data_IF_561028805580
#
_entry.id   IF_561028805580
#
_cell.length_a   1.000
_cell.length_b   1.000
_cell.length_c   1.000
_cell.angle_alpha   90.00
_cell.angle_beta   90.00
_cell.angle_gamma   90.00
#
_symmetry.space_group_name_H-M   'P 1'
#
loop_
_entity.id
_entity.type
_entity.pdbx_description
1 polymer ?
#
# COMPACT_ATOMS: atom_id res chain seq x y z
N UNK A 1 -4.32 3.39 -15.81
CA UNK A 1 -3.74 4.47 -15.92
C UNK A 1 -2.80 4.56 -14.22
N UNK A 2 -1.61 5.19 -14.26
CA UNK A 2 -0.96 4.69 -13.02
C UNK A 2 -0.54 6.60 -12.77
N UNK A 3 -0.68 6.76 -11.06
CA UNK A 3 -0.31 8.37 -10.45
C UNK A 3 1.22 9.06 -11.42
N UNK A 4 2.13 8.09 -11.40
CA UNK A 4 3.46 8.04 -11.73
C UNK A 4 3.59 8.40 -13.13
N UNK A 5 2.74 8.85 -13.92
CA UNK A 5 2.36 9.15 -15.59
C UNK A 5 2.64 10.32 -15.90
N UNK A 6 2.77 10.83 -17.08
CA UNK A 6 3.35 11.91 -17.28
C UNK A 6 1.34 12.94 -18.19
N UNK A 7 0.93 11.80 -18.78
CA UNK A 7 -0.70 11.87 -19.47
C UNK A 7 -1.66 12.22 -17.52
N UNK A 8 -1.35 11.51 -16.70
CA UNK A 8 -1.73 11.27 -15.49
C UNK A 8 -1.86 13.28 -14.92
N UNK A 9 -0.67 13.06 -14.80
CA UNK A 9 -0.26 14.26 -14.15
C UNK A 9 -0.74 15.70 -14.86
N UNK A 10 -0.57 15.37 -16.18
CA UNK A 10 -0.72 16.73 -17.10
C UNK A 10 -1.87 16.50 -18.20
N UNK A 11 -2.66 15.74 -18.29
CA UNK A 11 -3.94 15.90 -18.56
C UNK A 11 -4.78 15.34 -17.88
N UNK A 12 -4.92 14.63 -17.13
CA UNK A 12 -5.78 13.61 -16.37
C UNK A 12 -6.51 14.53 -15.15
N UNK A 13 -5.42 14.60 -14.47
CA UNK A 13 -5.62 15.00 -12.94
C UNK A 13 -6.02 16.61 -13.28
N UNK A 14 -5.28 17.78 -14.17
CA UNK A 14 -5.71 18.97 -14.25
C UNK A 14 -7.62 19.18 -15.06
N UNK A 15 -7.82 18.19 -15.98
CA UNK A 15 -8.84 18.06 -16.21
C UNK A 15 -10.34 17.74 -15.31
N UNK A 16 -9.33 16.54 -14.76
CA UNK A 16 -10.72 16.35 -13.48
C UNK A 16 -10.91 17.40 -12.56
N UNK A 17 -9.73 17.83 -12.14
CA UNK A 17 -9.81 19.36 -11.03
C UNK A 17 -10.80 20.21 -12.01
N UNK A 18 -10.28 20.84 -12.72
CA UNK A 18 -11.30 21.87 -13.58
C UNK A 18 -12.72 21.54 -14.02
N UNK A 19 -12.90 20.37 -14.20
CA UNK A 19 -14.63 19.73 -14.23
C UNK A 19 -15.26 19.82 -12.83
N UNK A 20 -14.10 19.09 -11.93
CA UNK A 20 -14.50 19.35 -10.30
C UNK A 20 -14.96 20.35 -9.81
N UNK A 21 -14.46 21.66 -9.74
CA UNK A 21 -14.24 22.49 -9.22
C UNK A 21 -15.35 24.04 -10.08
N UNK A 22 -15.40 23.44 -10.95
CA UNK A 22 -16.56 24.41 -12.12
C UNK A 22 -18.07 23.39 -12.08
N UNK A 23 -18.09 22.41 -10.96
CA UNK A 23 -19.59 21.91 -10.08
C UNK A 23 -19.60 22.58 -9.18
N UNK A 24 -21.33 23.18 -8.68
CA UNK A 24 -21.40 23.66 -8.05
C UNK A 24 -22.04 22.83 -6.60
N UNK A 25 -22.43 21.88 -6.97
CA UNK A 25 -23.18 21.04 -6.25
C UNK A 25 -22.64 19.91 -5.53
N UNK A 26 -23.00 19.01 -4.72
CA UNK A 26 -22.35 17.82 -4.38
C UNK A 26 -22.66 16.43 -5.33
N UNK A 27 -24.04 16.64 -5.83
CA UNK A 27 -23.82 16.00 -6.86
C UNK A 27 -23.57 16.03 -7.92
N UNK A 28 -23.23 17.05 -8.66
CA UNK A 28 -22.65 17.10 -9.68
C UNK A 28 -21.14 16.80 -9.98
N UNK A 29 -20.72 17.29 -8.58
CA UNK A 29 -19.02 16.62 -8.18
C UNK A 29 -18.92 15.40 -8.07
N UNK A 30 -19.73 14.61 -7.63
CA UNK A 30 -20.31 13.00 -7.13
C UNK A 30 -19.95 12.68 -8.75
N UNK A 31 -21.09 12.90 -9.57
CA UNK A 31 -21.13 12.36 -10.66
C UNK A 31 -19.25 12.42 -11.53
N UNK A 32 -18.90 14.10 -11.62
CA UNK A 32 -17.42 14.06 -12.02
C UNK A 32 -16.42 12.99 -11.84
N UNK A 33 -16.30 12.91 -10.15
CA UNK A 33 -15.67 11.94 -9.84
C UNK A 33 -15.82 10.56 -10.14
N UNK A 34 -17.33 10.06 -10.28
CA UNK A 34 -17.57 8.65 -10.68
C UNK A 34 -17.19 8.63 -12.42
N UNK A 35 -17.19 9.52 -13.16
CA UNK A 35 -17.04 9.69 -14.46
C UNK A 35 -15.48 9.72 -14.96
N UNK A 36 -14.59 10.26 -14.42
CA UNK A 36 -13.07 10.24 -14.25
C UNK A 36 -12.71 9.43 -13.61
N UNK A 37 -13.29 8.34 -12.32
CA UNK A 37 -12.47 7.10 -11.79
C UNK A 37 -12.95 6.15 -12.50
N UNK A 38 -13.83 5.65 -13.32
CA UNK A 38 -14.23 4.80 -14.46
C UNK A 38 -13.48 5.20 -15.85
N UNK A 39 -12.96 6.25 -16.22
CA UNK A 39 -12.53 6.16 -17.24
C UNK A 39 -10.98 6.10 -16.69
N UNK A 40 -10.47 6.65 -15.86
CA UNK A 40 -9.33 5.94 -15.31
C UNK A 40 -8.81 4.52 -15.14
N UNK A 41 -9.89 3.71 -14.39
CA UNK A 41 -9.70 2.56 -14.50
C UNK A 41 -9.54 1.50 -15.98
N UNK A 42 -10.92 1.95 -17.00
CA UNK A 42 -10.79 1.64 -18.20
C UNK A 42 -9.30 2.16 -18.94
N UNK A 43 -8.95 2.94 -18.76
CA UNK A 43 -7.51 2.98 -19.22
C UNK A 43 -6.79 1.66 -19.25
N UNK A 44 -6.70 1.28 -18.36
CA UNK A 44 -6.03 0.18 -17.91
C UNK A 44 -6.74 -1.28 -18.46
N UNK A 45 -8.10 -1.28 -17.66
CA UNK A 45 -8.70 -2.52 -17.57
C UNK A 45 -10.23 -2.11 -18.29
N UNK A 46 -10.57 -2.57 -19.38
CA UNK A 46 -11.14 -1.68 -19.80
C UNK A 46 -12.46 -3.38 -19.65
N UNK A 47 -12.12 -4.38 -19.96
CA UNK A 47 -13.23 -4.95 -19.95
C UNK A 47 -13.48 -5.74 -18.14
N UNK A 48 -12.39 -5.20 -17.28
CA UNK A 48 -12.70 -5.68 -15.61
C UNK A 48 -12.83 -4.64 -15.21
N UNK A 49 -13.25 -2.89 -15.59
CA UNK A 49 -14.29 -2.01 -15.47
C UNK A 49 -15.77 -2.65 -14.98
N UNK A 50 -16.31 -3.49 -15.79
CA UNK A 50 -17.53 -3.91 -15.94
C UNK A 50 -17.79 -5.10 -14.95
N UNK A 51 -16.91 -5.55 -14.46
CA UNK A 51 -16.70 -6.63 -12.99
C UNK A 51 -16.52 -6.04 -12.16
N UNK A 52 -16.17 -4.53 -11.93
CA UNK A 52 -15.86 -4.08 -10.49
C UNK A 52 -17.45 -3.40 -10.72
N UNK A 53 -17.85 -2.93 -11.80
CA UNK A 53 -19.49 -1.79 -11.41
C UNK A 53 -20.04 -2.80 -10.68
N UNK A 54 -20.07 -4.73 -11.59
CA UNK A 54 -21.37 -5.89 -11.45
C UNK A 54 -20.76 -6.22 -9.73
N UNK A 55 -19.75 -5.70 -9.39
CA UNK A 55 -19.37 -6.09 -8.02
C UNK A 55 -20.21 -5.27 -7.26
N UNK A 56 -19.88 -3.90 -7.40
CA UNK A 56 -20.32 -2.94 -6.56
C UNK A 56 -22.21 -2.92 -6.29
N UNK A 57 -22.64 -3.15 -7.59
CA UNK A 57 -24.10 -3.51 -7.55
C UNK A 57 -24.30 -4.28 -6.71
N UNK A 58 -23.76 -5.45 -7.13
CA UNK A 58 -24.20 -6.75 -5.68
C UNK A 58 -24.28 -6.80 -4.38
N UNK A 59 -22.96 -5.56 -4.39
CA UNK A 59 -22.74 -5.71 -2.80
C UNK A 59 -23.80 -4.40 -2.24
N UNK A 60 -24.24 -3.69 -3.02
CA UNK A 60 -25.31 -2.64 -3.10
C UNK A 60 -26.47 -3.05 -2.50
N UNK A 61 -26.57 -3.95 -3.72
CA UNK A 61 -28.03 -4.48 -3.30
C UNK A 61 -28.26 -5.64 -2.60
N UNK A 62 -27.09 -6.73 -1.62
CA UNK A 62 -26.70 -6.98 -0.50
C UNK A 62 -27.09 -6.16 0.73
N UNK A 63 -26.30 -4.77 1.14
CA UNK A 63 -26.29 -3.90 1.67
C UNK A 63 -27.97 -3.66 1.68
N UNK A 64 -28.69 -3.47 0.96
CA UNK A 64 -29.90 -2.89 1.25
C UNK A 64 -30.91 -4.35 1.88
N UNK A 65 -30.77 -5.79 1.38
CA UNK A 65 -31.26 -6.98 1.33
C UNK A 65 -30.59 -7.49 3.11
N UNK A 66 -29.86 -7.25 3.48
CA UNK A 66 -29.20 -7.11 4.87
C UNK A 66 -29.81 -6.55 5.53
N UNK A 67 -30.13 -4.84 5.52
CA UNK A 67 -30.93 -4.09 6.23
C UNK A 67 -32.06 -4.47 6.75
N UNK A 68 -32.84 -5.07 5.44
CA UNK A 68 -34.23 -5.53 5.70
C UNK A 68 -34.94 -6.93 6.02
N UNK A 69 -34.43 -8.29 6.04
CA UNK A 69 -34.57 -9.33 6.34
C UNK A 69 -33.83 -10.39 6.12
N UNK A 70 -33.43 -11.26 6.63
CA UNK A 70 -32.64 -12.53 6.62
C UNK A 70 -30.93 -12.19 6.68
N UNK A 71 -30.34 -11.32 7.77
CA UNK A 71 -29.42 -10.61 7.19
C UNK A 71 -28.28 -11.41 7.25
N UNK A 72 -28.44 -13.06 8.18
CA UNK A 72 -27.01 -13.26 7.79
C UNK A 72 -27.00 -14.12 6.42
N UNK A 73 -27.99 -14.85 5.91
CA UNK A 73 -27.91 -15.22 4.85
C UNK A 73 -27.55 -14.39 3.54
N UNK A 74 -27.99 -13.06 3.30
CA UNK A 74 -27.61 -12.19 2.60
C UNK A 74 -25.86 -11.74 2.67
N UNK A 75 -25.60 -11.27 4.02
CA UNK A 75 -24.25 -11.44 4.38
C UNK A 75 -23.27 -12.92 3.80
N UNK A 76 -23.59 -14.43 4.00
CA UNK A 76 -22.75 -15.32 3.94
C UNK A 76 -22.96 -15.36 2.24
N UNK A 77 -24.01 -14.96 1.77
CA UNK A 77 -23.94 -14.99 -0.08
C UNK A 77 -22.70 -14.16 -0.54
N UNK A 78 -22.79 -12.32 0.17
CA UNK A 78 -22.16 -12.03 -0.64
C UNK A 78 -20.63 -11.80 -0.14
N UNK A 79 -20.39 -12.61 1.37
CA UNK A 79 -19.09 -12.96 1.46
C UNK A 79 -18.47 -13.86 0.46
N UNK A 80 -19.33 -15.14 0.12
CA UNK A 80 -19.18 -15.98 -0.64
C UNK A 80 -19.04 -15.55 -2.43
N UNK A 81 -19.49 -14.48 -2.82
CA UNK A 81 -19.53 -14.24 -3.88
C UNK A 81 -18.08 -13.37 -3.82
N UNK A 82 -17.97 -12.21 -3.24
CA UNK A 82 -16.56 -11.68 -3.42
C UNK A 82 -15.44 -12.12 -2.84
N UNK A 83 -15.37 -13.51 -2.13
CA UNK A 83 -14.08 -14.05 -1.74
C UNK A 83 -14.08 -14.80 -3.15
N UNK A 84 -14.93 -16.16 -3.27
CA UNK A 84 -15.23 -16.82 -4.63
C UNK A 84 -15.23 -16.15 -5.85
N UNK A 85 -15.12 -14.94 -5.88
CA UNK A 85 -14.73 -14.17 -7.61
C UNK A 85 -12.97 -13.83 -7.20
N UNK A 86 -12.90 -13.23 -6.01
CA UNK A 86 -11.70 -12.92 -5.95
C UNK A 86 -10.60 -14.69 -6.04
N UNK A 87 -11.23 -15.55 -5.48
CA UNK A 87 -10.28 -17.08 -5.35
C UNK A 87 -10.52 -17.49 -7.00
N UNK A 88 -10.92 -17.47 -7.59
CA UNK A 88 -10.86 -17.80 -8.85
C UNK A 88 -9.90 -16.71 -9.96
N UNK A 89 -9.59 -15.45 -9.40
CA UNK A 89 -8.99 -14.63 -10.44
C UNK A 89 -7.38 -14.52 -9.45
N UNK A 90 -7.56 -14.99 -9.00
CA UNK A 90 -6.56 -15.05 -7.72
C UNK A 90 -5.54 -16.23 -7.29
N UNK A 91 -5.67 -17.38 -7.17
CA UNK A 91 -5.65 -18.76 -6.57
C UNK A 91 -6.04 -19.81 -7.95
N UNK A 92 -6.53 -19.54 -8.65
CA UNK A 92 -6.55 -20.92 -9.18
C UNK A 92 -5.58 -21.20 -10.04
N UNK A 93 -4.33 -20.64 -11.04
CA UNK A 93 -3.03 -21.27 -11.16
C UNK A 93 -2.46 -21.71 -9.83
N UNK A 94 -2.66 -21.02 -9.26
CA UNK A 94 -1.95 -21.59 -7.90
C UNK A 94 -2.36 -22.68 -7.14
N UNK A 95 -3.73 -23.23 -7.00
CA UNK A 95 -4.11 -24.36 -7.32
C UNK A 95 -4.05 -25.25 -7.64
N UNK A 96 -4.39 -25.43 -9.00
CA UNK A 96 -3.91 -26.58 -10.56
C UNK A 96 -2.33 -26.50 -10.11
N UNK A 97 -1.38 -25.86 -9.94
CA UNK A 97 0.20 -25.82 -9.75
C UNK A 97 0.53 -26.79 -8.84
N UNK A 98 -0.23 -26.99 -7.69
CA UNK A 98 -0.25 -27.69 -6.10
C UNK A 98 -0.75 -28.43 -6.04
N UNK A 99 -2.04 -28.82 -7.37
CA UNK A 99 -2.40 -30.30 -7.22
C UNK A 99 -1.78 -31.41 -8.44
N UNK A 100 -1.37 -30.47 -9.46
CA UNK A 100 0.10 -31.05 -10.31
C UNK A 100 0.91 -31.61 -9.67
N UNK A 101 1.84 -31.04 -8.74
CA UNK A 101 2.73 -31.27 -8.26
C UNK A 101 2.56 -32.18 -6.78
N UNK A 102 1.44 -32.03 -6.53
CA UNK A 102 1.42 -33.52 -5.58
C UNK A 102 0.41 -34.52 -5.71
N UNK A 103 -0.25 -34.71 -6.76
CA UNK A 103 -0.95 -35.77 -7.37
C UNK A 103 0.08 -36.37 -8.94
N UNK A 104 1.17 -35.94 -9.43
CA UNK A 104 1.49 -36.12 -10.91
C UNK A 104 0.68 -35.51 -11.66
N UNK A 105 -0.08 -34.87 -11.54
CA UNK A 105 -1.25 -34.70 -12.56
C UNK A 105 -1.04 -33.67 -13.90
N UNK A 106 -1.51 -33.26 -14.93
CA UNK A 106 -0.98 -32.70 -16.16
C UNK A 106 -2.18 -31.84 -16.42
N UNK A 107 -3.06 -31.20 -15.91
CA UNK A 107 -3.73 -30.35 -15.89
C UNK A 107 -3.64 -29.08 -16.68
N UNK A 108 -3.97 -28.66 -17.02
CA UNK A 108 -3.89 -27.09 -17.92
C UNK A 108 -3.79 -26.34 -17.06
N UNK A 109 -2.74 -25.52 -16.65
CA UNK A 109 -2.86 -23.97 -15.58
C UNK A 109 -3.13 -23.01 -16.50
N UNK A 110 -4.46 -23.11 -16.05
CA UNK A 110 -5.16 -21.78 -16.50
C UNK A 110 -4.71 -20.00 -16.35
N UNK A 111 -4.66 -19.24 -17.36
CA UNK A 111 -3.87 -18.16 -17.28
C UNK A 111 -4.81 -17.21 -17.16
N UNK A 112 -5.26 -17.40 -16.20
CA UNK A 112 -6.40 -15.37 -15.96
C UNK A 112 -5.58 -14.45 -15.64
N UNK A 113 -5.94 -13.36 -16.32
CA UNK A 113 -5.20 -11.94 -16.03
C UNK A 113 -5.94 -11.49 -14.56
N UNK A 114 -5.13 -10.92 -13.36
CA UNK A 114 -5.56 -10.62 -12.27
C UNK A 114 -6.46 -9.46 -12.16
N UNK A 115 -7.30 -8.86 -12.10
CA UNK A 115 -7.86 -7.43 -12.66
C UNK A 115 -7.18 -6.50 -11.38
N UNK A 116 -6.56 -5.69 -11.92
CA UNK A 116 -6.63 -4.35 -10.99
C UNK A 116 -7.09 -3.78 -10.24
N UNK A 117 -6.44 -4.43 -8.68
CA UNK A 117 -7.37 -3.23 -7.67
C UNK A 117 -8.46 -4.45 -6.77
N UNK A 118 -8.71 -5.74 -7.82
CA UNK A 118 -9.59 -6.53 -7.60
C UNK A 118 -9.54 -6.44 -5.53
N UNK A 119 -8.03 -7.05 -5.32
CA UNK A 119 -8.42 -7.43 -3.76
C UNK A 119 -8.55 -6.09 -2.89
N UNK A 120 -8.51 -4.89 -3.64
CA UNK A 120 -8.94 -3.71 -2.54
C UNK A 120 -10.49 -3.47 -2.68
N UNK A 121 -10.90 -3.31 -3.81
CA UNK A 121 -12.30 -3.21 -3.54
C UNK A 121 -13.29 -4.32 -3.14
N UNK A 122 -12.45 -5.27 -3.66
CA UNK A 122 -13.31 -6.58 -3.00
C UNK A 122 -13.40 -5.89 -1.28
N UNK A 123 -11.98 -6.23 -0.28
CA UNK A 123 -11.94 -5.54 0.97
C UNK A 123 -13.10 -4.47 0.76
N UNK A 124 -12.84 -3.34 0.63
CA UNK A 124 -14.20 -2.57 0.58
C UNK A 124 -15.50 -2.53 0.24
N UNK A 125 -15.27 -3.41 -0.37
CA UNK A 125 -17.49 -3.78 -0.87
C UNK A 125 -17.58 -5.19 0.38
N UNK A 126 -16.51 -5.92 1.23
CA UNK A 126 -16.72 -6.56 2.12
C UNK A 126 -17.32 -5.75 3.63
N UNK A 127 -16.13 -4.98 3.76
CA UNK A 127 -15.74 -3.89 5.20
C UNK A 127 -17.32 -3.50 4.75
N UNK A 128 -18.24 -2.59 3.92
CA UNK A 128 -19.14 -2.35 3.82
C UNK A 128 -20.71 -3.07 4.38
N UNK A 129 -20.56 -4.52 3.49
CA UNK A 129 -21.37 -5.42 3.77
C UNK A 129 -21.66 -6.14 5.17
N UNK A 130 -20.34 -6.28 5.98
CA UNK A 130 -20.25 -6.43 7.11
C UNK A 130 -20.81 -5.21 8.05
N UNK A 131 -20.25 -3.75 7.79
CA UNK A 131 -20.44 -3.00 8.96
C UNK A 131 -22.36 -2.46 8.91
N UNK A 132 -23.07 -2.96 7.56
CA UNK A 132 -24.26 -3.22 7.33
C UNK A 132 -24.82 -4.08 8.31
N UNK A 133 -24.48 -5.25 8.03
CA UNK A 133 -24.94 -6.43 8.86
C UNK A 133 -24.69 -6.15 10.20
N UNK A 134 -23.97 -5.48 11.01
CA UNK A 134 -23.51 -5.53 12.59
C UNK A 134 -24.12 -4.01 12.96
N UNK A 135 -24.88 -3.12 12.10
CA UNK A 135 -25.71 -2.01 11.99
C UNK A 135 -24.93 -1.41 11.95
N UNK A 136 -23.75 -0.94 12.70
CA UNK A 136 -22.45 0.19 12.39
C UNK A 136 -22.81 1.26 11.50
N UNK A 137 -23.00 0.77 10.18
CA UNK A 137 -23.68 2.09 9.14
C UNK A 137 -24.85 1.73 8.65
N UNK A 138 -26.09 2.33 8.62
CA UNK A 138 -26.67 2.13 7.39
C UNK A 138 -27.06 1.66 5.58
N UNK A 139 -28.04 1.14 5.34
CA UNK A 139 -27.60 0.51 4.37
C UNK A 139 -27.51 1.97 2.81
N UNK A 140 -26.46 2.15 1.80
CA UNK A 140 -26.69 3.18 0.88
C UNK A 140 -27.75 3.29 -0.02
N UNK A 141 -28.91 3.86 0.05
CA UNK A 141 -30.18 4.07 -0.75
C UNK A 141 -29.17 4.37 -2.53
N UNK A 142 -28.74 4.66 -2.72
CA UNK A 142 -28.30 5.55 -4.08
C UNK A 142 -26.81 4.45 -4.20
N UNK A 143 -27.09 3.74 -5.28
CA UNK A 143 -26.20 3.08 -6.31
C UNK A 143 -24.86 4.07 -6.83
N UNK A 144 -25.01 5.14 -7.27
CA UNK A 144 -23.98 6.10 -7.55
C UNK A 144 -23.04 6.58 -6.63
N UNK A 145 -23.99 6.93 -5.78
CA UNK A 145 -22.72 6.64 -4.14
C UNK A 145 -22.57 5.68 -4.13
N UNK A 146 -22.79 4.88 -4.00
CA UNK A 146 -22.00 3.32 -3.36
C UNK A 146 -20.88 3.32 -4.61
N UNK A 147 -21.15 3.59 -6.10
CA UNK A 147 -20.28 3.35 -7.12
C UNK A 147 -18.88 4.55 -6.69
N UNK A 148 -19.18 5.39 -6.59
CA UNK A 148 -18.28 6.28 -6.28
C UNK A 148 -17.40 5.71 -5.16
N UNK A 149 -18.26 5.52 -4.40
CA UNK A 149 -17.10 4.88 -2.78
C UNK A 149 -16.50 3.81 -3.49
N UNK A 150 -16.59 2.37 -4.41
CA UNK A 150 -16.02 1.59 -4.77
C UNK A 150 -14.83 1.72 -5.95
N UNK A 151 -15.33 2.94 -6.56
CA UNK A 151 -14.85 3.20 -7.61
C UNK A 151 -13.32 4.16 -7.77
N UNK A 152 -13.61 5.08 -6.68
CA UNK A 152 -13.24 6.35 -6.48
C UNK A 152 -11.14 6.34 -7.17
N UNK A 153 -11.09 6.90 -7.87
CA UNK A 153 -9.16 6.81 -8.16
C UNK A 153 -8.76 7.16 -7.21
N UNK A 154 -8.48 8.16 -6.46
CA UNK A 154 -7.31 8.14 -5.34
C UNK A 154 -7.03 6.67 -4.42
N UNK A 155 -8.07 5.83 -4.71
CA UNK A 155 -7.89 4.98 -3.49
C UNK A 155 -7.86 3.36 -3.73
N UNK A 156 -8.38 3.45 -5.41
CA UNK A 156 -9.03 2.14 -5.83
C UNK A 156 -7.96 1.11 -6.36
N UNK A 157 -6.75 1.84 -6.36
CA UNK A 157 -5.53 0.61 -6.59
C UNK A 157 -4.63 -0.14 -6.28
N UNK A 158 -3.99 0.95 -5.03
CA UNK A 158 -3.07 0.85 -4.09
C UNK A 158 -3.17 1.96 -2.90
N UNK A 159 -4.27 2.68 -2.64
CA UNK A 159 -4.47 3.52 -1.53
C UNK A 159 -4.76 2.95 -0.31
N UNK A 160 -5.07 3.65 0.63
CA UNK A 160 -5.14 3.19 1.88
C UNK A 160 -6.94 2.62 1.71
N UNK A 161 -6.81 1.37 2.57
CA UNK A 161 -8.32 0.75 2.65
C UNK A 161 -9.36 1.78 3.18
N UNK A 162 -9.68 2.45 2.20
CA UNK A 162 -10.86 3.47 3.09
C UNK A 162 -12.48 2.20 3.25
N UNK A 163 -12.51 2.56 4.49
CA UNK A 163 -14.17 2.05 4.83
C UNK A 163 -15.33 2.51 4.61
N UNK A 164 -16.16 2.24 4.10
CA UNK A 164 -17.82 3.05 3.63
C UNK A 164 -17.73 3.99 5.43
N UNK A 165 -17.73 3.56 6.00
CA UNK A 165 -17.85 4.33 7.39
C UNK A 165 -17.13 5.94 7.60
N UNK A 166 -15.80 5.42 7.00
CA UNK A 166 -15.17 6.55 7.29
C UNK A 166 -15.35 7.70 6.02
N UNK A 167 -16.38 7.22 4.55
CA UNK A 167 -16.09 8.76 4.01
C UNK A 167 -17.89 8.67 3.17
N UNK A 168 -18.75 8.21 4.04
CA UNK A 168 -20.00 8.14 4.09
C UNK A 168 -20.65 9.54 4.39
N UNK A 169 -20.27 10.47 5.06
CA UNK A 169 -20.75 11.34 5.33
C UNK A 169 -20.34 12.49 4.37
N UNK A 170 -18.98 12.12 3.70
CA UNK A 170 -18.38 13.42 2.84
C UNK A 170 -18.94 12.96 1.45
N UNK A 171 -19.60 11.66 1.30
CA UNK A 171 -19.93 11.56 -0.39
C UNK A 171 -21.30 12.40 -0.21
N UNK A 172 -22.34 12.83 0.93
CA UNK A 172 -23.04 13.27 1.05
C UNK A 172 -22.83 14.41 1.27
N UNK A 173 -22.61 15.30 1.88
CA UNK A 173 -22.06 16.57 2.59
C UNK A 173 -20.50 16.80 2.16
N UNK A 174 -19.45 17.47 1.59
CA UNK A 174 -18.09 17.98 1.53
C UNK A 174 -18.34 19.59 0.84
N UNK A 175 -17.13 20.49 2.05
CA UNK A 175 -16.89 21.33 1.16
C UNK A 175 -15.63 21.86 1.11
N UNK A 176 -15.43 22.74 0.43
CA UNK A 176 -13.82 22.51 -0.06
C UNK A 176 -13.13 23.98 0.89
N UNK A 177 -12.13 23.42 1.40
CA UNK A 177 -11.16 23.97 2.50
C UNK A 177 -9.51 24.08 1.88
N UNK A 178 -9.77 25.34 1.40
CA UNK A 178 -8.11 25.85 0.62
C UNK A 178 -6.73 25.27 1.45
N UNK A 179 -6.75 25.22 3.00
CA UNK A 179 -6.08 25.03 3.89
C UNK A 179 -5.72 23.54 3.22
N UNK A 180 -6.62 22.62 3.38
CA UNK A 180 -7.00 21.38 3.35
C UNK A 180 -6.22 20.87 2.06
N UNK A 181 -6.84 21.58 1.02
CA UNK A 181 -6.16 21.31 -0.41
C UNK A 181 -5.32 21.60 -0.71
N UNK A 182 -4.36 23.13 0.16
CA UNK A 182 -2.68 23.31 0.00
C UNK A 182 -1.88 22.14 0.90
N UNK A 183 -2.36 21.37 1.87
CA UNK A 183 -1.90 20.50 2.32
C UNK A 183 -1.82 19.19 1.50
N UNK A 184 -3.40 18.84 0.71
CA UNK A 184 -3.51 18.19 -0.14
C UNK A 184 -2.39 18.00 -1.40
N UNK A 185 -2.26 19.14 -2.05
CA UNK A 185 -0.94 19.42 -3.09
C UNK A 185 0.34 19.09 -2.81
N UNK A 186 0.95 19.58 -1.71
CA UNK A 186 2.40 19.58 -0.80
C UNK A 186 2.39 17.94 -0.87
N UNK A 187 1.15 17.64 -0.11
CA UNK A 187 1.13 15.69 0.37
C UNK A 187 1.55 14.87 -0.92
N UNK A 188 0.58 15.39 -2.12
CA UNK A 188 1.01 14.94 -3.64
C UNK A 188 2.24 15.00 -4.17
N UNK A 189 2.60 16.05 -3.69
CA UNK A 189 4.14 16.17 -4.76
C UNK A 189 4.92 15.54 -4.05
N UNK A 190 4.97 15.74 -2.81
CA UNK A 190 5.91 14.73 -1.44
C UNK A 190 5.84 13.20 -2.10
N UNK A 191 4.76 12.56 -1.73
CA UNK A 191 4.06 11.48 -2.73
C UNK A 191 4.45 10.96 -3.76
N UNK A 192 5.04 11.77 -4.75
CA UNK A 192 5.11 11.44 -6.11
C UNK A 192 6.74 11.36 -6.31
N UNK A 193 7.48 12.45 -5.36
CA UNK A 193 8.80 12.15 -5.50
C UNK A 193 9.45 11.10 -4.56
N UNK A 194 9.06 10.71 -3.65
CA UNK A 194 9.16 9.43 -2.86
C UNK A 194 8.91 8.03 -3.73
N UNK A 195 7.96 7.78 -5.12
CA UNK A 195 7.67 7.21 -5.84
C UNK A 195 9.04 7.29 -6.55
N UNK A 196 8.93 8.30 -7.50
CA UNK A 196 9.77 8.44 -8.69
C UNK A 196 11.03 9.11 -8.06
N UNK A 197 11.77 9.55 -7.20
CA UNK A 197 13.05 10.13 -6.88
C UNK A 197 13.57 8.84 -5.72
N UNK A 198 12.68 8.71 -4.80
CA UNK A 198 13.34 7.37 -4.05
C UNK A 198 13.26 5.85 -4.41
N UNK A 199 12.02 5.54 -4.07
CA UNK A 199 11.84 3.98 -4.83
C UNK A 199 12.37 3.49 -6.20
N UNK A 200 11.72 4.18 -7.53
CA UNK A 200 12.36 3.45 -8.76
C UNK A 200 13.73 4.00 -8.55
N UNK A 201 14.70 4.72 -8.37
CA UNK A 201 16.02 4.87 -8.21
C UNK A 201 16.65 3.40 -7.68
N UNK A 202 16.16 3.60 -6.44
CA UNK A 202 16.38 2.38 -5.75
C UNK A 202 15.89 0.84 -6.19
N UNK A 203 14.57 0.68 -6.63
CA UNK A 203 13.97 -0.55 -7.14
C UNK A 203 15.36 -0.95 -8.35
N UNK A 204 15.63 -0.05 -9.32
CA UNK A 204 16.78 -0.30 -10.81
C UNK A 204 17.70 -0.82 -10.39
N UNK A 205 18.12 -0.29 -9.30
CA UNK A 205 19.80 -0.68 -8.93
C UNK A 205 19.55 -2.24 -7.51
N UNK A 206 18.21 -2.13 -6.90
CA UNK A 206 18.18 -3.56 -6.02
C UNK A 206 17.91 -4.83 -7.32
N UNK A 207 16.83 -4.40 -8.08
CA UNK A 207 16.92 -5.33 -9.22
C UNK A 207 17.67 -6.05 -10.32
N UNK A 208 18.74 -5.12 -10.38
CA UNK A 208 19.99 -5.12 -11.46
C UNK A 208 20.75 -6.43 -10.65
N UNK A 209 21.07 -5.98 -8.88
CA UNK A 209 22.05 -6.80 -8.08
C UNK A 209 20.85 -8.34 -7.70
N UNK A 210 19.92 -8.26 -7.41
CA UNK A 210 19.10 -9.60 -6.67
C UNK A 210 18.89 -10.41 -8.12
N UNK A 211 18.18 -9.95 -9.02
CA UNK A 211 18.36 -10.58 -9.94
C UNK A 211 19.33 -11.03 -10.88
N UNK A 212 20.41 -11.13 -10.36
CA UNK A 212 21.43 -11.18 -11.22
C UNK A 212 22.41 -13.02 -10.86
N UNK A 213 23.14 -13.58 -11.42
CA UNK A 213 23.98 -14.93 -10.86
C UNK A 213 24.08 -14.57 -9.76
N UNK A 214 23.43 -15.51 -9.13
CA UNK A 214 24.07 -16.09 -7.66
C UNK A 214 25.32 -16.59 -7.07
N UNK A 215 25.79 -17.36 -8.43
CA UNK A 215 27.25 -17.44 -8.39
C UNK A 215 28.64 -16.33 -8.08
N UNK A 216 28.16 -15.35 -9.22
CA UNK A 216 29.32 -14.23 -9.39
C UNK A 216 28.63 -13.07 -7.92
N UNK A 217 27.70 -13.26 -7.34
CA UNK A 217 27.17 -12.40 -5.90
C UNK A 217 28.23 -12.47 -5.32
N UNK A 218 28.46 -11.28 -4.61
CA UNK A 218 28.70 -11.10 -2.83
C UNK A 218 28.33 -10.71 -1.97
N UNK A 219 28.46 -11.37 -0.52
CA UNK A 219 27.17 -11.18 0.44
C UNK A 219 27.15 -9.49 0.39
N UNK A 220 27.99 -8.61 0.31
CA UNK A 220 28.38 -6.85 0.27
C UNK A 220 27.33 -6.66 -0.31
N UNK A 221 27.29 -7.38 -1.87
CA UNK A 221 26.15 -7.16 -3.03
C UNK A 221 24.92 -7.42 -2.67
N UNK A 222 24.72 -8.81 -2.43
CA UNK A 222 23.49 -9.13 -1.46
C UNK A 222 22.48 -8.62 -0.22
N UNK A 223 23.38 -8.11 0.73
CA UNK A 223 23.18 -6.81 1.68
C UNK A 223 22.46 -5.57 0.64
N UNK A 224 23.60 -4.84 -0.30
CA UNK A 224 23.13 -3.89 -1.01
C UNK A 224 21.98 -4.04 -1.31
N UNK A 225 21.73 -4.93 -2.47
CA UNK A 225 20.70 -4.96 -2.83
C UNK A 225 19.13 -4.95 -2.22
N UNK A 226 19.27 -6.46 -1.20
CA UNK A 226 18.00 -6.40 0.09
C UNK A 226 17.54 -4.83 0.44
N UNK A 227 18.92 -4.12 1.13
CA UNK A 227 18.43 -2.92 1.53
C UNK A 227 17.73 -1.76 0.77
N UNK A 228 18.37 -1.73 -0.80
CA UNK A 228 17.40 -0.67 -1.46
C UNK A 228 16.62 -1.74 -1.92
N UNK A 229 16.19 -2.85 -2.21
CA UNK A 229 14.55 -3.21 -2.07
C UNK A 229 14.01 -3.03 -0.73
N UNK A 230 14.55 -3.03 0.09
CA UNK A 230 13.44 -2.36 1.60
C UNK A 230 13.35 -1.30 1.47
N UNK A 231 14.09 0.15 0.90
CA UNK A 231 13.61 1.18 0.38
C UNK A 231 12.82 1.09 -0.48
N UNK A 232 12.44 0.76 -1.75
CA UNK A 232 12.03 0.61 -2.82
C UNK A 232 10.37 0.33 -2.37
N UNK A 233 10.26 -0.64 -1.42
CA UNK A 233 9.39 -1.40 -1.18
C UNK A 233 8.28 0.36 -0.40
N UNK A 234 9.25 0.88 0.46
CA UNK A 234 8.45 1.60 1.39
C UNK A 234 8.09 2.76 0.99
N UNK A 235 9.39 3.24 -0.33
CA UNK A 235 8.87 4.73 -0.87
C UNK A 235 7.65 4.48 -1.77
N UNK A 236 8.00 3.55 -2.09
CA UNK A 236 6.41 2.95 -3.40
C UNK A 236 5.63 2.83 -3.02
N UNK A 237 5.35 2.47 -2.29
CA UNK A 237 4.03 2.13 -1.48
C UNK A 237 3.66 3.40 -0.62
N UNK A 238 4.27 4.12 0.66
CA UNK A 238 3.43 4.90 1.26
C UNK A 238 4.09 6.18 0.05
N UNK A 239 4.52 6.53 -1.11
CA UNK A 239 4.26 7.52 -1.72
C UNK A 239 3.00 7.14 -2.11
N UNK A 240 2.77 6.38 -3.14
CA UNK A 240 1.21 5.97 -3.29
C UNK A 240 0.30 6.40 -2.49
N UNK A 241 0.42 6.20 -1.18
CA UNK A 241 -0.63 6.38 0.15
C UNK A 241 -0.70 7.75 0.21
N UNK A 242 0.37 8.56 0.31
CA UNK A 242 0.57 9.92 0.27
C UNK A 242 0.17 10.95 -0.72
N UNK A 243 -0.18 10.44 -2.22
CA UNK A 243 -0.87 10.87 -3.35
C UNK A 243 -1.95 11.05 -3.31
N UNK A 244 -2.61 9.59 -2.94
CA UNK A 244 -3.90 8.91 -2.80
C UNK A 244 -4.49 9.85 -1.59
N UNK A 245 -3.60 10.25 -0.35
CA UNK A 245 -4.30 10.57 0.45
C UNK A 245 -4.22 12.24 0.31
N UNK A 246 -3.49 13.02 -0.57
CA UNK A 246 -3.19 14.02 -1.13
C UNK A 246 -4.40 14.69 -1.62
N UNK A 247 -4.33 13.57 -2.81
CA UNK A 247 -5.94 14.20 -3.68
C UNK A 247 -7.38 13.94 -3.42
N UNK A 248 -7.53 13.03 -2.19
CA UNK A 248 -8.63 12.81 -1.14
C UNK A 248 -8.84 14.30 -0.46
N UNK A 249 -7.75 14.90 0.00
CA UNK A 249 -8.35 16.32 0.59
C UNK A 249 -8.43 17.22 -0.44
N UNK A 250 -7.77 17.36 -1.74
CA UNK A 250 -8.04 18.43 -2.43
C UNK A 250 -9.45 18.15 -3.07
N UNK A 251 -10.04 17.16 -2.63
CA UNK A 251 -11.54 16.70 -3.39
C UNK A 251 -12.66 16.53 -2.71
N UNK A 252 -12.22 17.02 -1.27
CA UNK A 252 -12.62 17.06 -0.06
C UNK A 252 -13.04 15.82 0.92
N UNK A 253 -12.06 14.85 0.52
CA UNK A 253 -11.92 13.60 1.13
C UNK A 253 -10.90 13.39 2.23
N UNK A 254 -11.46 12.50 3.17
CA UNK A 254 -10.23 12.85 4.61
C UNK A 254 -9.92 11.34 4.76
N UNK A 255 -8.79 10.62 3.78
CA UNK A 255 -8.52 9.24 4.04
C UNK A 255 -7.80 8.31 4.97
N UNK A 256 -7.40 7.84 5.88
CA UNK A 256 -6.82 7.05 7.15
C UNK A 256 -5.43 7.36 6.43
N UNK A 257 -4.23 7.66 7.64
CA UNK A 257 -3.21 7.03 7.30
C UNK A 257 -2.82 5.75 7.53
N UNK A 258 -2.15 5.42 6.05
CA UNK A 258 -1.34 4.19 6.14
C UNK A 258 0.11 3.99 6.37
N UNK A 259 0.57 4.70 6.24
CA UNK A 259 2.37 4.62 7.31
C UNK A 259 2.41 5.92 8.25
N UNK A 260 3.33 5.26 9.38
CA UNK A 260 3.61 6.46 10.10
C UNK A 260 5.05 5.82 10.49
N UNK A 261 6.25 6.64 9.70
CA UNK A 261 7.51 6.11 9.88
C UNK A 261 7.91 4.84 9.86
N UNK A 262 7.41 3.70 9.71
CA UNK A 262 7.76 2.36 10.25
C UNK A 262 9.07 1.95 10.24
N UNK A 263 9.95 2.34 9.42
CA UNK A 263 11.46 1.87 9.90
C UNK A 263 11.90 2.57 10.72
N UNK A 264 11.66 3.31 12.10
CA UNK A 264 11.90 3.81 12.69
C UNK A 264 11.66 2.99 14.45
N UNK A 265 10.44 2.11 13.75
CA UNK A 265 10.08 0.80 14.81
C UNK A 265 11.12 0.29 15.90
N UNK A 266 10.74 -0.35 16.86
CA UNK A 266 11.89 -0.84 18.32
C UNK A 266 11.43 -2.61 18.46
N UNK A 267 10.36 -2.77 17.91
CA UNK A 267 9.74 -3.92 17.96
C UNK A 267 8.97 -4.61 16.73
N UNK A 268 8.63 -5.93 16.15
CA UNK A 268 7.99 -5.86 15.18
C UNK A 268 6.12 -5.70 14.99
N UNK A 269 6.20 -5.71 16.21
CA UNK A 269 4.63 -5.31 16.94
C UNK A 269 4.62 -3.98 16.47
N UNK A 270 5.17 -3.02 16.61
CA UNK A 270 5.15 -1.68 16.85
C UNK A 270 5.66 -1.12 15.04
N UNK A 271 5.86 -1.85 14.54
CA UNK A 271 6.77 -1.93 12.88
C UNK A 271 5.01 -2.18 12.23
N UNK A 272 4.13 -3.09 12.19
CA UNK A 272 3.04 -3.42 11.95
C UNK A 272 2.18 -2.28 12.31
N UNK A 273 1.84 -1.69 12.89
CA UNK A 273 1.17 -0.80 13.28
C UNK A 273 1.51 0.40 12.95
N UNK A 274 2.19 0.67 12.18
CA UNK A 274 3.20 1.56 11.28
C UNK A 274 3.17 1.65 10.01
N UNK A 275 2.94 0.17 9.51
CA UNK A 275 3.15 -0.26 8.33
C UNK A 275 1.74 -0.74 7.58
N UNK A 276 1.46 -0.41 6.40
CA UNK A 276 0.20 -0.32 5.98
C UNK A 276 -1.06 -0.93 7.04
N UNK A 277 -1.31 0.35 7.95
CA UNK A 277 -2.56 0.73 9.12
C UNK A 277 -3.57 -0.08 8.44
N UNK A 278 -4.28 0.56 7.59
CA UNK A 278 -5.38 0.45 6.75
C UNK A 278 -5.41 -1.38 6.34
N UNK A 279 -4.77 -1.88 6.26
CA UNK A 279 -4.90 -3.42 5.86
C UNK A 279 -4.79 -4.07 7.30
N UNK A 280 -4.04 -3.80 8.21
CA UNK A 280 -3.75 -4.00 9.57
C UNK A 280 -5.38 -3.91 10.15
N UNK A 281 -5.63 -2.94 10.01
CA UNK A 281 -7.27 -2.39 11.08
C UNK A 281 -8.15 -3.58 10.26
N UNK A 282 -8.08 -3.35 9.26
CA UNK A 282 -9.08 -4.21 8.47
C UNK A 282 -9.00 -5.83 8.77
N UNK A 283 -7.73 -6.47 8.90
CA UNK A 283 -7.55 -7.84 9.32
C UNK A 283 -8.13 -8.13 10.54
N UNK A 284 -7.69 -6.69 12.10
CA UNK A 284 -7.83 -6.96 13.15
C UNK A 284 -9.47 -6.50 12.95
N UNK A 285 -10.56 -5.70 12.60
CA UNK A 285 -11.93 -5.89 12.74
C UNK A 285 -12.85 -7.05 12.40
N UNK A 286 -12.61 -7.28 10.78
CA UNK A 286 -13.09 -8.42 10.22
C UNK A 286 -12.53 -9.15 10.26
N UNK A 287 -11.26 -9.89 11.05
CA UNK A 287 -11.04 -11.36 11.07
C UNK A 287 -11.21 -11.65 12.63
N UNK A 288 -9.47 -11.02 13.21
CA UNK A 288 -8.98 -11.18 14.52
C UNK A 288 -9.55 -10.65 15.52
N UNK A 289 -10.89 -10.19 15.56
CA UNK A 289 -11.85 -9.91 16.42
C UNK A 289 -13.11 -10.36 16.67
N UNK A 290 -13.54 -11.02 15.54
CA UNK A 290 -14.56 -11.91 15.24
C UNK A 290 -14.24 -13.03 16.27
N UNK A 291 -13.07 -13.65 15.89
CA UNK A 291 -12.44 -15.13 15.98
C UNK A 291 -12.37 -15.13 17.12
N UNK A 292 -12.69 -14.28 17.80
CA UNK A 292 -12.13 -13.97 19.67
C UNK A 292 -11.27 -13.15 20.29
N UNK A 293 -10.43 -12.33 19.14
CA UNK A 293 -9.35 -11.19 19.61
C UNK A 293 -8.26 -11.83 20.44
N UNK A 294 -8.44 -11.15 21.86
CA UNK A 294 -6.98 -11.80 23.03
C UNK A 294 -8.07 -12.55 24.17
N UNK A 295 -9.25 -13.08 23.71
CA UNK A 295 -10.31 -13.42 25.08
C UNK A 295 -10.10 -14.90 24.62
N UNK A 296 -9.72 -15.28 23.30
CA UNK A 296 -9.87 -16.93 23.01
C UNK A 296 -8.99 -17.24 22.17
N UNK A 297 -7.99 -18.56 22.09
CA UNK A 297 -6.98 -18.56 20.95
C UNK A 297 -6.24 -17.77 20.36
N UNK A 298 -5.67 -16.97 21.33
CA UNK A 298 -5.06 -15.70 20.62
C UNK A 298 -3.99 -15.93 19.52
N UNK A 299 -2.94 -16.65 20.13
CA UNK A 299 -1.57 -17.13 18.98
C UNK A 299 -2.32 -17.74 17.65
N UNK A 300 -3.28 -18.77 17.77
CA UNK A 300 -4.49 -19.43 16.54
C UNK A 300 -4.73 -18.02 15.65
N UNK A 301 -5.64 -17.15 16.59
CA UNK A 301 -6.08 -16.18 15.65
C UNK A 301 -5.35 -15.33 14.92
N UNK A 302 -3.85 -15.10 15.32
CA UNK A 302 -2.57 -14.39 15.31
C UNK A 302 -2.67 -15.05 14.18
N UNK A 303 -2.22 -16.56 14.09
CA UNK A 303 -1.96 -17.19 12.90
C UNK A 303 -2.90 -17.35 11.93
N UNK A 304 -4.03 -17.26 12.03
CA UNK A 304 -5.16 -17.04 10.61
C UNK A 304 -4.75 -15.94 10.01
N UNK A 305 -4.42 -14.66 10.91
CA UNK A 305 -4.77 -13.45 10.36
C UNK A 305 -3.29 -13.10 9.32
N UNK A 306 -2.36 -13.92 9.97
CA UNK A 306 -1.29 -13.69 9.25
C UNK A 306 -0.83 -14.65 8.16
N UNK A 307 -1.26 -15.84 8.25
CA UNK A 307 -1.65 -16.75 6.68
C UNK A 307 -2.69 -16.10 5.74
N UNK A 308 -3.85 -15.60 6.07
CA UNK A 308 -4.56 -14.81 5.23
C UNK A 308 -3.74 -13.09 4.91
N UNK A 309 -3.16 -12.71 5.73
CA UNK A 309 -2.22 -11.50 5.22
C UNK A 309 -0.87 -11.91 3.86
N UNK A 310 -0.39 -13.20 4.31
CA UNK A 310 0.38 -14.00 3.22
C UNK A 310 -0.43 -13.93 2.13
N UNK A 311 -1.46 -14.93 2.35
CA UNK A 311 -1.95 -15.26 0.80
C UNK A 311 -2.71 -13.90 0.16
N UNK A 312 -3.39 -12.66 0.39
CA UNK A 312 -3.63 -12.36 0.21
C UNK A 312 -2.45 -11.02 -0.89
N UNK A 313 -1.86 -11.41 -0.08
CA UNK A 313 -0.54 -10.49 -0.78
C UNK A 313 -0.02 -11.14 -2.30
N UNK A 314 0.18 -12.71 -2.62
CA UNK A 314 0.03 -13.27 -3.76
C UNK A 314 -0.17 -14.58 -3.31
N UNK A 315 -0.35 -15.33 -4.26
CA UNK A 315 -1.07 -16.76 -4.57
C UNK A 315 0.87 -17.48 -5.29
N UNK A 316 1.45 -17.46 -4.35
CA UNK A 316 2.59 -17.76 -4.19
C UNK A 316 3.27 -18.55 -2.99
N UNK A 317 4.15 -19.46 -2.54
CA UNK A 317 4.54 -20.15 -1.47
C UNK A 317 5.51 -19.24 -0.86
N UNK A 318 6.28 -18.36 -1.24
CA UNK A 318 6.72 -16.86 -0.45
C UNK A 318 6.07 -16.03 0.63
N UNK A 319 5.19 -15.67 -0.05
CA UNK A 319 4.06 -15.05 0.34
C UNK A 319 3.43 -15.59 1.83
N UNK A 320 3.21 -16.93 1.45
CA UNK A 320 3.14 -18.26 3.00
C UNK A 320 3.63 -17.96 3.79
N UNK A 321 5.07 -18.18 3.36
CA UNK A 321 6.14 -18.17 4.11
C UNK A 321 6.59 -16.92 4.94
N UNK A 322 6.49 -15.85 4.50
CA UNK A 322 6.58 -14.27 4.77
C UNK A 322 4.94 -14.05 5.97
N UNK A 323 4.04 -14.57 5.57
CA UNK A 323 2.61 -14.68 6.73
C UNK A 323 3.34 -14.97 7.87
N UNK A 324 3.65 -16.67 7.94
CA UNK A 324 3.92 -17.57 8.78
C UNK A 324 5.38 -16.83 9.55
N UNK A 325 6.61 -16.49 8.62
CA UNK A 325 7.93 -15.57 9.59
C UNK A 325 7.07 -14.31 10.25
N UNK A 326 6.17 -14.21 9.96
CA UNK A 326 5.89 -12.62 10.84
C UNK A 326 4.94 -12.97 12.04
N UNK A 327 4.49 -14.34 11.75
CA UNK A 327 3.39 -14.90 12.77
C UNK A 327 4.33 -15.36 14.48
N UNK A 328 5.55 -15.90 13.35
CA UNK A 328 6.27 -16.55 14.59
C UNK A 328 7.05 -15.48 15.49
N UNK A 329 7.47 -14.03 14.93
CA UNK A 329 8.46 -13.39 15.83
C UNK A 329 6.97 -12.87 16.56
N UNK A 330 5.95 -12.13 16.33
CA UNK A 330 4.68 -11.62 16.78
C UNK A 330 4.07 -12.60 17.80
N UNK A 331 4.57 -13.63 17.69
CA UNK A 331 4.17 -14.52 18.98
C UNK A 331 5.28 -14.95 19.94
N UNK A 332 6.45 -14.94 19.78
CA UNK A 332 7.18 -14.43 20.57
C UNK A 332 7.75 -13.66 21.12
N UNK A 333 7.58 -12.01 20.37
CA UNK A 333 7.19 -11.19 20.99
C UNK A 333 6.62 -10.54 22.28
N UNK A 334 5.42 -11.27 21.94
CA UNK A 334 4.20 -11.28 22.95
C UNK A 334 4.47 -12.53 24.15
N UNK A 335 5.25 -13.25 23.74
CA UNK A 335 5.16 -14.47 24.84
C UNK A 335 6.56 -13.81 25.38
N UNK A 336 7.94 -13.65 25.03
CA UNK A 336 8.76 -12.78 25.79
C UNK A 336 7.97 -11.69 26.67
N UNK A 337 6.88 -10.86 26.27
CA UNK A 337 6.52 -9.62 26.89
C UNK A 337 7.30 -8.36 26.67
N UNK A 338 6.79 -7.52 26.59
CA UNK A 338 7.06 -5.83 26.38
C UNK A 338 7.87 -5.35 27.67
N UNK A 339 7.81 -6.01 28.29
CA UNK A 339 8.66 -5.20 29.88
C UNK A 339 9.95 -6.44 29.57
N UNK A 340 10.06 -6.96 29.12
CA UNK A 340 11.20 -7.94 28.95
C UNK A 340 12.34 -7.01 27.97
N UNK A 341 11.36 -6.98 26.68
CA UNK A 341 12.34 -6.85 25.76
C UNK A 341 12.62 -5.20 26.13
N UNK A 342 11.67 -4.10 26.62
CA UNK A 342 11.90 -2.60 27.29
C UNK A 342 13.19 -2.75 27.93
N UNK A 343 13.80 -3.96 28.79
CA UNK A 343 15.18 -4.09 29.24
C UNK A 343 16.99 -4.04 27.75
N UNK A 344 16.21 -3.67 26.88
CA UNK A 344 17.46 -4.30 25.53
C UNK A 344 17.59 -2.68 25.30
N UNK A 345 18.60 -2.12 25.21
CA UNK A 345 19.11 -0.43 24.38
C UNK A 345 18.19 -0.04 23.38
N UNK A 346 17.62 0.46 23.11
CA UNK A 346 16.35 1.17 22.47
C UNK A 346 17.10 1.17 21.14
N UNK A 347 18.66 1.52 20.72
CA UNK A 347 19.66 1.32 19.25
C UNK A 347 18.98 -0.60 19.02
N UNK A 348 19.53 -1.15 19.97
CA UNK A 348 20.02 -3.09 19.75
C UNK A 348 18.68 -3.11 19.50
N UNK A 349 16.99 -2.67 19.78
CA UNK A 349 15.70 -2.77 19.29
C UNK A 349 15.53 -2.28 17.98
N UNK A 350 16.12 -1.30 17.81
CA UNK A 350 15.62 -0.88 16.26
C UNK A 350 16.47 -1.27 15.42
N UNK A 351 17.82 -1.54 15.27
CA UNK A 351 19.05 -2.34 14.68
C UNK A 351 18.15 -4.16 14.16
N UNK A 352 17.60 -4.50 15.30
CA UNK A 352 17.42 -5.93 15.41
C UNK A 352 15.83 -5.92 14.61
N UNK A 353 15.23 -4.85 15.10
CA UNK A 353 13.53 -4.63 13.94
C UNK A 353 14.39 -4.65 12.89
N UNK A 354 14.67 -3.34 12.01
CA UNK A 354 14.87 -3.76 11.02
C UNK A 354 15.89 -4.68 10.31
N UNK A 355 16.83 -5.75 10.82
CA UNK A 355 17.20 -6.82 10.20
C UNK A 355 16.02 -7.56 10.11
N UNK A 356 15.33 -8.12 11.52
CA UNK A 356 14.05 -8.58 10.79
C UNK A 356 12.91 -8.55 9.73
N UNK A 357 13.15 -7.07 9.56
CA UNK A 357 12.35 -6.38 8.29
C UNK A 357 12.75 -6.77 7.01
N UNK A 358 14.49 -6.79 7.02
CA UNK A 358 14.65 -6.61 5.80
C UNK A 358 14.49 -8.21 5.49
N UNK A 359 15.11 -8.99 5.87
CA UNK A 359 15.03 -10.34 6.14
C UNK A 359 13.69 -11.26 6.05
N UNK A 360 12.42 -10.28 6.08
CA UNK A 360 11.23 -10.61 5.74
C UNK A 360 11.19 -10.30 4.35
N UNK A 361 11.82 -9.20 3.81
CA UNK A 361 11.50 -7.96 2.76
C UNK A 361 12.06 -9.39 1.92
N UNK A 362 13.43 -10.09 2.25
CA UNK A 362 13.84 -11.06 1.12
C UNK A 362 12.85 -12.12 1.09
N UNK A 363 12.17 -12.59 1.92
CA UNK A 363 11.32 -13.35 1.64
C UNK A 363 10.59 -13.21 0.67
N UNK A 364 9.64 -11.93 0.53
CA UNK A 364 9.06 -11.59 0.17
C UNK A 364 9.10 -11.14 -1.62
N UNK A 365 10.81 -10.93 -1.91
CA UNK A 365 11.13 -10.36 -3.18
C UNK A 365 10.99 -11.54 -3.85
N UNK A 366 11.46 -12.88 -3.71
CA UNK A 366 11.74 -13.73 -4.31
C UNK A 366 10.87 -14.89 -4.12
N UNK A 367 10.06 -14.77 -5.34
CA UNK A 367 8.56 -16.02 -5.42
C UNK A 367 9.41 -17.34 -6.05
N UNK A 368 10.48 -17.71 -6.06
CA UNK A 368 10.89 -18.81 -6.40
C UNK A 368 11.62 -18.95 -5.55
N UNK A 369 11.35 -20.42 -4.14
CA UNK A 369 12.08 -20.87 -3.38
C UNK A 369 13.27 -21.42 -3.82
N UNK A 370 14.29 -21.62 -4.57
CA UNK A 370 15.40 -21.91 -4.71
C UNK A 370 16.12 -20.77 -4.75
N UNK A 371 15.69 -19.74 -5.25
CA UNK A 371 16.39 -18.32 -5.66
C UNK A 371 16.43 -17.73 -4.50
N UNK A 372 15.12 -17.97 -3.19
CA UNK A 372 14.76 -17.58 -2.21
C UNK A 372 16.25 -18.22 -0.89
N UNK A 373 16.32 -19.21 -1.19
CA UNK A 373 17.38 -19.85 -0.57
C UNK A 373 18.91 -20.03 -0.95
N UNK A 374 19.04 -19.74 -2.30
CA UNK A 374 20.18 -19.35 -2.60
C UNK A 374 20.74 -18.04 -2.27
N UNK A 375 19.77 -16.63 -2.41
CA UNK A 375 20.19 -15.59 -1.59
C UNK A 375 19.93 -15.15 0.22
N UNK A 376 19.60 -16.50 0.71
CA UNK A 376 20.01 -16.80 2.18
C UNK A 376 21.22 -17.26 2.20
N UNK A 377 21.63 -17.68 1.03
CA UNK A 377 23.31 -18.36 1.08
C UNK A 377 23.88 -17.31 0.87
N UNK A 378 23.93 -16.57 0.28
CA UNK A 378 24.68 -15.25 0.01
C UNK A 378 24.57 -14.13 1.33
N UNK A 379 23.85 -13.71 1.63
CA UNK A 379 23.50 -13.18 3.09
C UNK A 379 24.07 -13.24 4.06
N UNK A 380 24.53 -14.74 4.37
CA UNK A 380 25.18 -15.19 5.59
C UNK A 380 26.87 -15.74 5.06
N UNK A 381 27.30 -15.39 3.57
CA UNK A 381 28.50 -15.97 3.11
C UNK A 381 28.60 -17.61 2.77
N UNK A 382 27.49 -18.17 2.68
CA UNK A 382 27.37 -19.69 2.67
C UNK A 382 27.91 -19.80 1.11
N UNK A 383 27.48 -18.86 0.60
CA UNK A 383 27.43 -19.21 -1.35
C UNK A 383 28.25 -17.98 -1.93
N UNK A 384 28.19 -17.88 -2.77
CA UNK A 384 28.94 -16.70 -3.69
C UNK A 384 30.53 -16.71 -4.09
N UNK A 385 30.89 -15.13 -4.44
CA UNK A 385 31.99 -14.88 -4.86
C UNK A 385 33.00 -14.27 -3.72
N UNK A 386 32.53 -15.04 -2.42
CA UNK A 386 32.93 -14.12 -1.17
C UNK A 386 32.10 -13.07 -0.67
N UNK A 387 33.20 -12.30 0.58
CA UNK A 387 32.37 -10.98 1.28
C UNK A 387 32.11 -10.08 0.69
N UNK A 388 32.93 -9.32 -0.56
CA UNK A 388 32.75 -8.44 -1.33
C UNK A 388 34.21 -8.28 -2.60
N UNK A 389 33.75 -7.24 -3.38
CA UNK A 389 34.77 -7.42 -5.17
C UNK A 389 34.45 -5.80 -5.26
N UNK A 390 36.04 -5.64 -6.02
CA UNK A 390 35.83 -4.17 -6.48
C UNK A 390 34.47 -3.86 -7.20
N UNK A 391 33.73 -4.51 -8.12
CA UNK A 391 32.25 -3.91 -8.42
C UNK A 391 31.66 -3.99 -7.61
N UNK A 392 31.36 -4.70 -6.55
CA UNK A 392 30.45 -4.14 -5.16
C UNK A 392 30.56 -3.43 -4.32
N UNK A 393 32.24 -2.70 -4.26
CA UNK A 393 32.60 -1.67 -3.87
C UNK A 393 32.16 -0.18 -4.92
N UNK A 394 32.28 -0.36 -5.92
CA UNK A 394 32.11 0.79 -7.03
C UNK A 394 30.55 0.77 -6.84
N UNK A 395 29.59 0.05 -7.12
CA UNK A 395 28.22 0.16 -6.20
C UNK A 395 27.76 0.58 -5.32
N UNK A 396 28.11 0.15 -4.10
CA UNK A 396 27.93 0.78 -2.48
C UNK A 396 28.26 2.49 -2.79
N UNK A 397 29.93 2.82 -3.47
CA UNK A 397 30.10 4.24 -3.77
C UNK A 397 28.89 5.11 -4.31
N UNK A 398 28.92 4.55 -5.89
CA UNK A 398 27.76 5.27 -6.62
C UNK A 398 26.01 5.53 -5.90
N UNK A 399 26.02 4.38 -5.05
CA UNK A 399 24.65 4.51 -4.54
C UNK A 399 24.44 5.09 -3.04
N UNK A 400 25.82 5.28 -2.46
CA UNK A 400 25.88 6.20 -1.20
C UNK A 400 24.50 7.35 -1.16
N UNK A 401 24.96 8.32 -1.74
CA UNK A 401 23.86 9.37 -2.18
C UNK A 401 22.72 9.01 -2.08
N UNK A 402 22.13 7.81 -2.68
CA UNK A 402 20.75 7.20 -2.68
C UNK A 402 20.19 6.39 -1.36
N UNK A 403 21.03 5.98 -0.44
CA UNK A 403 21.16 5.06 0.78
C UNK A 403 21.31 6.38 1.20
N UNK A 404 21.50 6.94 1.79
CA UNK A 404 21.85 8.47 2.32
C UNK A 404 20.47 8.96 2.58
N UNK A 405 19.83 9.42 1.51
CA UNK A 405 18.76 10.35 1.18
C UNK A 405 17.35 9.44 2.04
N UNK A 406 17.75 8.30 1.21
CA UNK A 406 16.36 7.15 1.76
C UNK A 406 16.72 6.60 2.76
N UNK A 407 17.61 6.86 4.11
CA UNK A 407 17.70 6.49 5.19
C UNK A 407 17.10 7.83 5.87
N UNK A 408 18.15 9.15 5.29
CA UNK A 408 16.98 10.21 6.40
C UNK A 408 15.58 10.53 5.70
N UNK A 409 14.90 10.48 4.65
CA UNK A 409 13.63 10.20 4.29
C UNK A 409 12.46 9.11 4.99
N UNK A 410 13.50 8.21 5.62
CA UNK A 410 12.71 6.97 6.02
C UNK A 410 12.46 7.59 7.54
N UNK A 411 13.11 9.11 7.93
CA UNK A 411 12.95 9.03 9.63
C UNK A 411 12.20 10.17 9.32
N UNK A 412 11.89 10.49 10.72
CA UNK A 412 11.23 11.99 11.43
C UNK A 412 11.66 13.25 10.93
N UNK A 413 13.14 13.08 10.55
CA UNK A 413 13.99 14.48 10.06
C UNK A 413 13.32 15.26 9.40
N UNK A 414 13.03 14.78 7.72
CA UNK A 414 12.35 15.54 7.03
C UNK A 414 10.72 16.16 7.69
N UNK A 415 10.29 15.52 8.23
CA UNK A 415 8.82 16.03 8.71
C UNK A 415 9.38 17.35 10.58
N UNK A 416 10.06 17.10 11.19
CA UNK A 416 10.85 17.95 12.18
C UNK A 416 11.15 19.01 11.43
N UNK A 417 11.51 19.21 10.20
CA UNK A 417 12.40 19.97 9.37
C UNK A 417 11.17 21.23 8.94
N UNK A 418 10.44 20.70 8.40
CA UNK A 418 8.63 21.53 7.68
C UNK A 418 7.87 21.58 8.62
N UNK A 419 8.25 20.92 10.08
CA UNK A 419 7.14 21.70 10.88
C UNK A 419 8.28 23.04 11.70
N UNK A 420 9.08 22.74 11.99
CA UNK A 420 10.15 23.98 12.53
C UNK A 420 10.30 25.29 11.62
N UNK A 421 10.35 24.83 10.40
CA UNK A 421 10.20 26.21 9.25
C UNK A 421 9.14 26.66 9.32
N UNK A 422 7.89 25.64 9.30
CA UNK A 422 6.49 26.36 9.42
C UNK A 422 5.68 26.63 11.04
N UNK A 423 6.81 26.46 11.90
CA UNK A 423 6.80 26.88 13.77
C UNK A 423 7.15 28.49 13.14
N UNK A 424 8.28 28.94 12.64
CA UNK A 424 9.30 30.20 12.91
C UNK A 424 8.06 31.12 12.08
N UNK A 425 7.72 30.37 10.87
CA UNK A 425 7.21 31.39 9.97
C UNK A 425 5.48 32.03 10.04
N UNK A 426 4.84 30.91 11.25
CA UNK A 426 3.69 31.09 11.04
C UNK A 426 3.85 31.98 12.70
N UNK A 427 4.26 31.87 13.86
CA UNK A 427 4.67 32.01 15.00
C UNK A 427 4.14 33.89 15.21
N UNK A 428 3.30 33.96 16.19
CA UNK A 428 3.28 35.58 16.11
C UNK A 428 2.04 35.84 14.89
N UNK A 429 1.32 35.39 14.16
CA UNK A 429 -0.33 35.47 13.18
C UNK A 429 0.39 36.33 12.24
N UNK A 430 1.78 37.01 12.21
CA UNK A 430 2.03 38.04 11.38
C UNK A 430 1.92 37.22 9.58
N UNK A 431 0.58 38.29 8.63
CA UNK A 431 0.86 37.67 7.44
C UNK A 431 1.51 37.76 6.48
N UNK A 432 2.61 38.08 6.91
CA UNK A 432 3.93 38.34 6.14
C UNK A 432 4.76 36.64 6.30
N UNK A 433 4.51 36.48 7.72
CA UNK A 433 5.30 34.95 7.95
C UNK A 433 4.26 34.39 6.74
N UNK A 434 3.13 33.89 7.52
CA UNK A 434 2.26 33.07 6.47
C UNK A 434 2.28 32.67 5.07
N UNK A 435 2.64 34.36 4.19
CA UNK A 435 2.80 34.62 2.86
C UNK A 435 4.53 33.95 2.57
N UNK A 436 5.45 34.11 3.45
CA UNK A 436 6.56 33.20 3.21
C UNK A 436 6.24 32.12 3.56
N UNK A 437 5.95 31.22 4.35
CA UNK A 437 5.55 29.70 4.62
C UNK A 437 4.74 29.29 3.31
N UNK A 438 3.95 29.82 3.08
CA UNK A 438 2.85 29.51 1.65
C UNK A 438 3.91 29.72 -0.28
N UNK A 439 4.88 30.68 0.04
CA UNK A 439 5.81 30.97 -0.63
C UNK A 439 6.69 29.72 -1.47
N UNK A 440 7.49 29.37 0.17
CA UNK A 440 8.41 28.66 -0.08
C UNK A 440 8.14 26.99 -0.11
N UNK A 441 6.78 26.80 0.34
CA UNK A 441 5.79 25.49 0.22
C UNK A 441 5.76 24.94 -1.18
N UNK A 442 5.32 25.94 -1.65
CA UNK A 442 5.12 26.71 -2.90
C UNK A 442 6.05 26.06 -4.08
N UNK A 443 6.97 27.06 -3.98
CA UNK A 443 8.27 26.44 -4.79
C UNK A 443 9.12 25.45 -4.41
N UNK A 444 9.00 24.92 -3.67
CA UNK A 444 9.49 23.46 -2.71
C UNK A 444 8.42 22.03 -3.52
N UNK A 445 7.08 22.76 -3.79
CA UNK A 445 6.27 21.58 -4.35
C UNK A 445 6.82 21.28 -5.92
N UNK A 446 6.65 22.85 -6.58
CA UNK A 446 7.06 23.02 -8.07
C UNK A 446 8.29 22.45 -7.87
N UNK A 447 9.36 22.55 -7.32
CA UNK A 447 10.69 21.91 -7.58
C UNK A 447 10.40 20.34 -7.64
N UNK A 448 10.03 19.71 -6.78
CA UNK A 448 9.88 18.07 -6.49
C UNK A 448 9.20 17.96 -7.97
N UNK A 449 7.87 18.65 -8.47
CA UNK A 449 6.81 17.85 -9.67
C UNK A 449 7.93 18.17 -10.35
N UNK A 450 9.04 19.09 -11.50
CA UNK A 450 9.49 19.08 -11.64
C UNK A 450 11.06 17.85 -12.24
N UNK A 451 11.34 18.14 -10.77
CA UNK A 451 12.26 16.90 -10.76
C UNK A 451 11.57 15.95 -10.97
N UNK A 452 10.41 15.25 -10.50
CA UNK A 452 10.07 13.70 -10.70
C UNK A 452 9.93 13.79 -12.34
N UNK A 453 9.24 14.78 -13.25
CA UNK A 453 8.99 15.09 -14.01
C UNK A 453 10.33 14.73 -15.25
N UNK A 454 11.24 15.29 -14.62
CA UNK A 454 12.56 15.16 -15.22
C UNK A 454 13.20 13.74 -15.18
N UNK A 455 12.91 13.17 -14.17
CA UNK A 455 12.83 11.85 -13.93
C UNK A 455 11.95 11.10 -14.93
N UNK A 456 10.68 11.18 -14.99
CA UNK A 456 9.81 10.20 -15.61
C UNK A 456 9.64 10.78 -16.88
N UNK A 457 10.42 11.44 -18.04
CA UNK A 457 10.56 11.51 -19.22
C UNK A 457 12.00 10.54 -20.13
N UNK A 458 12.67 10.71 -18.70
CA UNK A 458 13.98 9.86 -18.72
C UNK A 458 14.30 7.76 -18.26
N UNK A 459 12.96 8.22 -17.84
CA UNK A 459 12.47 6.17 -17.42
C UNK A 459 11.51 5.94 -18.40
N UNK A 460 11.69 4.17 -18.52
CA UNK A 460 10.53 3.53 -18.68
C UNK A 460 9.80 3.07 -18.19
N UNK A 461 8.66 3.13 -18.37
CA UNK A 461 7.76 3.19 -17.70
C UNK A 461 7.19 1.87 -16.28
N UNK A 462 7.66 2.35 -15.24
CA UNK A 462 7.57 1.86 -14.08
C UNK A 462 6.61 1.58 -13.35
N UNK A 463 5.78 0.23 -13.41
CA UNK A 463 4.69 0.14 -12.65
C UNK A 463 4.92 0.30 -10.64
N UNK A 464 3.96 0.67 -10.08
CA UNK A 464 3.94 0.27 -8.99
C UNK A 464 3.93 -0.84 -8.60
N UNK A 465 4.88 -1.15 -7.43
CA UNK A 465 5.26 -2.48 -7.17
C UNK A 465 4.19 -3.43 -6.58
N UNK A 466 3.10 -2.81 -6.58
CA UNK A 466 1.86 -3.87 -5.58
C UNK A 466 0.84 -3.99 -6.89
N UNK A 467 1.35 -4.15 -8.30
CA UNK A 467 0.70 -3.92 -9.48
C UNK A 467 1.46 -5.74 -9.60
N UNK A 468 2.01 -5.89 -9.23
CA UNK A 468 3.39 -7.62 -9.02
C UNK A 468 2.75 -8.66 -8.55
N UNK A 469 1.73 -8.07 -7.76
CA UNK A 469 1.39 -9.36 -6.72
C UNK A 469 0.04 -9.23 -6.64
#
# INVERSE_FOLDING_TARGET
>A
MVFSNLIFLYLFLPLCLAAYFLCRSVPAKNAVLIVFSLIFYAWGEPVYMFLMIAAAAVNWGFGLLIEKRHKRVFLVLALVLDLGCLAVFKYTGFVVENLNALFGASIPVPVIALPIGISFYTFQALSYTVDVWRGDVPAQRSFAKFLLYISLFPQLIAGPIVRYADVAGQIDARSFDAADAFYGATRFCIGLAKKVLLADAAGKVAAQILDGSAASATTAAAWLGIVLYTFEIYFDFSGYSDMAIGMGRIFGFKYPENFRLPYTSRSITEFWRRWHISLGSFFRDYVYIPLGGKKKHQLLNMAVVWALTGLWHGASWNFVLWGLYFFVILAAEKTIGEKRLRRIPTILRRVGTMLLVILGWNIFYFTDLTQLLQHFGLLFGLLGAGFSNAQTGIQLVNNLPLLLVCAIGATSVPQNLGNLFGGVCVQGGKRSGQIVYACVTFAFDAALLALSTIALVGSTYNAFLYFRF
#
